data_IF_348026256653
#
_entry.id   IF_348026256653
#
_cell.length_a   1.000
_cell.length_b   1.000
_cell.length_c   1.000
_cell.angle_alpha   90.00
_cell.angle_beta   90.00
_cell.angle_gamma   90.00
#
_symmetry.space_group_name_H-M   'P 1'
#
loop_
_entity.id
_entity.type
_entity.pdbx_description
1 polymer ?
#
# COMPACT_ATOMS: atom_id res chain seq x y z
N UNK A 1 0.13 0.41 -14.76
CA UNK A 1 0.51 1.05 -13.60
C UNK A 1 -0.80 2.06 -13.19
N UNK A 2 -0.88 2.10 -12.00
CA UNK A 2 -1.92 3.16 -11.48
C UNK A 2 -2.48 4.70 -12.23
N UNK A 3 -3.19 5.01 -11.92
CA UNK A 3 -3.47 6.65 -13.03
C UNK A 3 -2.69 7.86 -11.99
N UNK A 4 -1.61 7.59 -11.25
CA UNK A 4 -1.51 9.02 -10.20
C UNK A 4 0.42 8.76 -10.19
N UNK A 5 0.53 9.78 -10.38
CA UNK A 5 2.25 10.11 -9.33
C UNK A 5 2.44 9.76 -8.11
N UNK A 6 1.34 9.90 -7.46
CA UNK A 6 1.41 10.08 -5.85
C UNK A 6 2.21 9.03 -5.45
N UNK A 7 2.73 8.73 -4.29
CA UNK A 7 3.66 8.00 -3.75
C UNK A 7 4.20 8.11 -2.19
N UNK A 8 4.68 7.23 -2.21
CA UNK A 8 5.15 6.56 -0.59
C UNK A 8 6.64 6.33 -0.91
N UNK A 9 7.50 6.58 -0.09
CA UNK A 9 9.01 5.89 -0.01
C UNK A 9 9.78 5.77 1.09
N UNK A 10 10.14 4.75 1.30
CA UNK A 10 11.13 4.58 2.76
C UNK A 10 12.18 2.95 2.25
N UNK A 11 12.98 3.33 3.39
CA UNK A 11 14.32 1.81 3.38
C UNK A 11 13.38 1.00 4.27
N UNK A 12 13.61 -0.20 3.53
CA UNK A 12 13.39 -1.42 4.45
C UNK A 12 13.40 -2.23 3.50
N UNK A 13 13.36 -4.01 4.31
CA UNK A 13 14.27 -5.19 3.58
C UNK A 13 12.92 -5.89 2.54
N UNK A 14 13.30 -7.01 2.20
CA UNK A 14 12.81 -8.17 1.48
C UNK A 14 11.88 -8.81 2.20
N UNK A 15 10.77 -9.31 1.57
CA UNK A 15 9.48 -9.39 1.79
C UNK A 15 9.12 -10.88 2.24
N UNK A 16 10.67 -11.57 1.76
CA UNK A 16 10.42 -13.20 1.65
C UNK A 16 12.09 -13.55 2.47
N UNK A 17 11.87 -15.27 2.53
CA UNK A 17 13.09 -15.70 3.42
C UNK A 17 14.70 -14.62 3.54
N UNK A 18 15.24 -13.96 4.02
CA UNK A 18 16.59 -13.62 4.08
C UNK A 18 16.41 -12.18 4.80
N UNK A 19 15.58 -11.54 4.29
CA UNK A 19 14.87 -10.51 4.88
C UNK A 19 15.75 -8.83 4.87
N UNK A 20 16.63 -9.54 3.73
CA UNK A 20 17.99 -8.07 3.71
C UNK A 20 17.16 -6.21 3.58
N UNK A 21 17.75 -5.48 4.08
CA UNK A 21 17.69 -4.33 4.62
C UNK A 21 18.58 -3.49 3.48
N UNK A 22 18.26 -3.97 2.01
CA UNK A 22 18.53 -3.58 0.73
C UNK A 22 17.48 -3.29 -0.41
N UNK A 23 16.83 -2.57 0.05
CA UNK A 23 15.23 -2.10 -0.80
C UNK A 23 14.54 -0.80 -0.22
N UNK A 24 14.64 -0.30 -1.40
CA UNK A 24 13.85 1.25 -1.06
C UNK A 24 12.57 1.08 -1.91
N UNK A 25 11.25 0.82 -1.04
CA UNK A 25 9.97 0.76 -1.21
C UNK A 25 9.54 2.17 -2.09
N UNK A 26 8.81 2.38 -2.52
CA UNK A 26 8.43 3.03 -3.40
C UNK A 26 6.35 2.22 -3.68
N UNK A 27 5.68 2.90 -2.69
CA UNK A 27 4.62 2.45 -2.58
C UNK A 27 3.33 3.86 -3.33
N UNK A 28 2.67 3.39 -4.57
CA UNK A 28 1.70 4.43 -4.71
C UNK A 28 0.56 4.83 -4.19
N UNK A 29 0.11 6.16 -3.99
CA UNK A 29 -1.53 5.97 -3.10
C UNK A 29 -2.49 6.12 -4.19
N UNK A 30 -2.37 5.26 -5.46
CA UNK A 30 -3.87 4.74 -5.67
C UNK A 30 -3.58 3.14 -5.90
N UNK A 31 -4.81 2.04 -5.92
CA UNK A 31 -4.82 1.57 -6.29
C UNK A 31 -5.20 0.93 -7.96
N UNK A 32 -4.85 -0.56 -8.03
CA UNK A 32 -5.24 -0.68 -9.55
C UNK A 32 -6.17 -1.85 -9.18
N UNK A 33 -7.46 -1.62 -9.99
CA UNK A 33 -9.04 -2.40 -9.69
C UNK A 33 -8.64 -3.55 -10.78
N UNK A 34 -9.30 -4.14 -10.14
CA UNK A 34 -9.41 -5.75 -10.84
C UNK A 34 -10.30 -7.04 -10.67
N UNK A 35 -11.28 -7.28 -11.48
CA UNK A 35 -12.64 -7.85 -11.67
C UNK A 35 -12.56 -9.06 -10.67
N UNK A 36 -13.72 -9.51 -10.08
CA UNK A 36 -13.74 -10.70 -8.69
C UNK A 36 -13.14 -11.87 -9.72
N UNK A 37 -13.31 -12.06 -11.03
CA UNK A 37 -13.37 -13.10 -11.66
C UNK A 37 -11.57 -13.06 -11.42
N UNK A 38 -10.75 -12.19 -12.15
CA UNK A 38 -9.45 -12.02 -12.22
C UNK A 38 -9.11 -12.19 -11.05
N UNK A 39 -9.44 -11.77 -9.51
CA UNK A 39 -8.97 -12.25 -8.28
C UNK A 39 -9.38 -13.67 -8.03
N UNK A 40 -10.27 -14.21 -8.65
CA UNK A 40 -10.08 -15.81 -8.12
C UNK A 40 -9.68 -16.49 -9.09
N UNK A 41 -9.34 -16.13 -10.37
CA UNK A 41 -7.97 -16.97 -10.83
C UNK A 41 -7.01 -17.01 -10.12
N UNK A 42 -6.90 -16.09 -9.59
CA UNK A 42 -5.80 -15.50 -8.66
C UNK A 42 -5.19 -16.82 -7.90
N UNK A 43 -6.83 -16.89 -7.00
CA UNK A 43 -6.63 -17.51 -5.48
C UNK A 43 -6.78 -18.82 -6.09
N UNK A 44 -6.71 -19.37 -7.21
CA UNK A 44 -7.05 -20.98 -7.51
C UNK A 44 -5.26 -21.00 -7.87
N UNK A 45 -4.33 -20.69 -7.98
CA UNK A 45 -2.93 -21.38 -7.79
C UNK A 45 -2.55 -21.91 -6.47
N UNK A 46 -1.64 -22.91 -6.81
CA UNK A 46 -1.30 -23.59 -6.02
C UNK A 46 0.42 -23.28 -5.58
N UNK A 47 0.78 -23.91 -4.77
CA UNK A 47 2.09 -23.82 -4.56
C UNK A 47 2.66 -25.58 -4.85
N UNK A 48 3.93 -25.46 -5.65
CA UNK A 48 4.72 -26.89 -6.30
C UNK A 48 4.62 -26.37 -7.38
N UNK A 49 5.10 -27.86 -8.33
CA UNK A 49 5.02 -27.54 -9.41
C UNK A 49 3.53 -28.06 -9.95
N UNK A 50 2.95 -28.31 -12.15
CA UNK A 50 1.74 -28.54 -12.20
C UNK A 50 1.79 -30.03 -11.91
N UNK A 51 2.67 -30.66 -11.94
CA UNK A 51 2.97 -32.13 -11.79
C UNK A 51 2.73 -32.89 -10.39
N UNK A 52 3.32 -31.91 -9.71
CA UNK A 52 2.90 -32.23 -8.11
C UNK A 52 2.70 -30.59 -7.21
N UNK A 53 1.46 -30.41 -6.96
CA UNK A 53 0.54 -29.15 -6.61
C UNK A 53 0.70 -29.42 -4.98
N UNK A 54 0.90 -28.61 -3.92
CA UNK A 54 0.60 -29.14 -2.66
C UNK A 54 -0.50 -28.48 -2.35
N UNK A 55 -0.50 -27.29 -1.16
CA UNK A 55 -1.00 -26.62 -0.73
C UNK A 55 -1.58 -25.32 -1.76
N UNK A 56 -3.25 -24.55 -1.77
CA UNK A 56 -3.29 -23.79 -2.28
C UNK A 56 -2.34 -22.51 -1.90
N UNK A 57 -2.16 -21.43 -2.86
CA UNK A 57 -1.20 -20.38 -3.14
C UNK A 57 -1.97 -19.47 -1.81
N UNK A 58 -2.29 -19.70 -1.16
CA UNK A 58 -2.88 -18.51 -0.12
C UNK A 58 -2.33 -17.74 0.84
N UNK A 59 -2.65 -16.65 1.48
CA UNK A 59 -1.71 -15.90 2.70
C UNK A 59 -0.62 -15.75 2.56
N UNK A 60 0.29 -15.63 1.10
CA UNK A 60 1.30 -15.72 1.19
C UNK A 60 2.00 -13.64 0.90
N UNK A 61 1.55 -13.48 2.30
CA UNK A 61 2.06 -12.45 2.67
C UNK A 61 2.70 -12.00 4.31
N UNK A 62 3.61 -11.24 4.14
CA UNK A 62 4.34 -10.44 5.34
C UNK A 62 3.38 -9.97 6.01
N UNK A 63 3.31 -10.22 7.59
CA UNK A 63 3.09 -9.61 8.12
C UNK A 63 3.47 -7.85 8.54
N UNK A 64 2.80 -7.04 9.04
CA UNK A 64 3.11 -5.95 9.15
C UNK A 64 4.18 -5.89 10.33
N UNK A 65 5.14 -4.92 10.11
CA UNK A 65 6.34 -4.80 11.09
C UNK A 65 6.45 -3.60 11.23
N UNK A 66 6.90 -2.82 12.25
CA UNK A 66 7.42 -2.04 13.11
C UNK A 66 8.02 -0.81 12.11
N UNK A 67 8.00 0.16 12.66
CA UNK A 67 8.16 1.07 11.40
C UNK A 67 10.12 1.61 12.18
N UNK A 68 10.37 1.51 13.43
CA UNK A 68 11.64 1.61 14.19
C UNK A 68 11.99 2.79 14.01
N UNK A 69 11.41 4.12 14.14
CA UNK A 69 12.05 4.97 13.66
C UNK A 69 12.49 5.73 11.91
N UNK A 70 12.36 4.92 11.39
CA UNK A 70 12.71 4.69 9.80
C UNK A 70 11.58 6.05 9.18
N UNK A 71 12.51 7.28 8.51
CA UNK A 71 11.62 8.77 7.90
C UNK A 71 10.50 7.45 6.36
N UNK A 72 9.64 7.84 6.68
CA UNK A 72 8.50 8.08 5.33
C UNK A 72 8.72 9.10 4.95
N UNK A 73 9.24 9.15 3.50
CA UNK A 73 9.44 10.31 2.58
C UNK A 73 7.42 9.99 1.58
N UNK A 74 7.23 11.33 1.12
CA UNK A 74 6.13 11.23 -0.07
C UNK A 74 6.18 12.79 -0.83
N UNK A 75 5.61 12.70 -2.20
CA UNK A 75 5.45 13.49 -3.22
C UNK A 75 3.92 13.85 -2.58
N UNK A 76 3.10 13.49 -2.32
CA UNK A 76 1.94 13.93 -1.86
C UNK A 76 1.51 15.34 -1.43
N UNK A 77 0.96 16.18 -1.79
CA UNK A 77 0.77 17.82 -1.39
C UNK A 77 -0.76 17.51 -0.53
N UNK A 78 -0.28 17.47 0.71
CA UNK A 78 -1.61 17.26 1.91
C UNK A 78 -2.71 18.54 1.49
N UNK A 79 -1.83 19.54 1.03
CA UNK A 79 -2.29 20.60 1.47
C UNK A 79 -3.48 21.35 0.04
N UNK A 80 -2.92 21.29 -1.14
CA UNK A 80 -3.80 20.83 -2.23
C UNK A 80 -4.51 19.62 -2.43
N UNK A 81 -4.06 18.54 -2.02
CA UNK A 81 -5.43 17.56 -1.81
C UNK A 81 -6.62 17.85 -0.76
N UNK A 82 -6.46 18.52 0.58
CA UNK A 82 -7.89 19.13 1.41
C UNK A 82 -8.04 20.09 0.54
N UNK A 83 -7.65 20.87 0.00
CA UNK A 83 -8.09 22.00 -0.94
C UNK A 83 -9.18 21.38 -2.05
N UNK A 84 -8.73 20.42 -2.83
CA UNK A 84 -9.40 20.01 -3.63
C UNK A 84 -10.21 18.87 -3.31
N UNK A 85 -9.69 18.52 -1.96
CA UNK A 85 -11.37 17.41 -1.21
C UNK A 85 -12.58 18.54 -0.71
N UNK A 86 -11.92 19.48 -0.42
CA UNK A 86 -13.09 21.09 -0.17
C UNK A 86 -14.03 21.57 -1.24
N UNK A 87 -13.38 21.82 -2.30
CA UNK A 87 -14.26 21.88 -2.81
C UNK A 87 -14.97 21.11 -4.07
N UNK A 88 -14.72 19.82 -3.64
CA UNK A 88 -15.72 18.66 -4.21
C UNK A 88 -16.86 17.88 -3.58
N UNK A 89 -16.61 18.41 -2.28
CA UNK A 89 -17.00 17.17 -1.32
C UNK A 89 -17.73 18.26 -0.32
N UNK A 90 -17.26 19.55 0.08
CA UNK A 90 -17.87 20.65 0.90
C UNK A 90 -16.67 20.59 2.16
N UNK A 91 -16.99 21.63 3.42
CA UNK A 91 -16.08 21.39 4.06
C UNK A 91 -16.31 20.52 5.38
N UNK A 92 -17.30 19.97 5.67
CA UNK A 92 -17.69 19.16 6.20
C UNK A 92 -17.17 17.70 5.65
N UNK A 93 -16.53 17.61 4.56
CA UNK A 93 -15.93 16.29 4.33
C UNK A 93 -13.83 16.40 4.45
N UNK A 94 -13.75 18.02 5.05
CA UNK A 94 -11.94 18.23 5.12
C UNK A 94 -11.75 18.08 7.05
N UNK A 95 -12.67 17.93 7.39
CA UNK A 95 -12.24 17.99 9.11
C UNK A 95 -12.11 16.47 9.36
N UNK A 96 -12.57 15.43 8.74
CA UNK A 96 -12.51 14.10 9.42
C UNK A 96 -11.02 13.65 8.08
N UNK A 97 -11.05 14.11 7.14
CA UNK A 97 -9.30 13.94 6.38
C UNK A 97 -8.13 14.07 7.25
N UNK A 98 -8.16 15.80 7.69
CA UNK A 98 -7.40 15.82 8.71
C UNK A 98 -6.89 15.52 9.92
N UNK A 99 -7.74 14.51 10.50
CA UNK A 99 -7.48 14.01 11.85
C UNK A 99 -6.71 12.63 11.15
N UNK A 100 -7.51 12.18 10.56
CA UNK A 100 -6.68 11.00 10.11
C UNK A 100 -4.93 11.14 9.27
N UNK A 101 -4.91 12.20 9.04
CA UNK A 101 -3.33 12.62 8.75
C UNK A 101 -2.50 13.42 9.55
N UNK A 102 -3.29 13.93 10.88
CA UNK A 102 -2.53 14.96 11.74
C UNK A 102 -2.39 13.45 12.67
N UNK A 103 -2.75 12.41 12.79
CA UNK A 103 -2.66 11.17 13.72
C UNK A 103 -1.84 10.31 13.28
N UNK A 104 -1.23 10.66 11.87
CA UNK A 104 0.51 10.06 11.64
C UNK A 104 1.30 10.71 11.64
N UNK A 105 1.49 11.80 12.38
CA UNK A 105 2.63 13.06 12.40
C UNK A 105 3.00 12.93 13.55
N UNK A 106 2.10 12.81 14.57
CA UNK A 106 2.41 12.55 15.89
C UNK A 106 3.21 11.78 16.87
N UNK A 107 3.56 10.46 16.34
CA UNK A 107 4.59 9.63 16.62
C UNK A 107 5.86 9.90 16.08
#
# INVERSE_FOLDING_TARGET
>A
MPETNSYMTYEGSTTHPGCWETTVWIIYNRPIYMTKQELYALRRLKQGSEEQPKAPLGNNVRPLQFIHSRTVRTNIDFKQTLTQVRLKYGPEFVHSTIDVLNYHLEE
#
